data_IF_758372643096
#
_entry.id   IF_758372643096
#
_cell.length_a   1.000
_cell.length_b   1.000
_cell.length_c   1.000
_cell.angle_alpha   90.00
_cell.angle_beta   90.00
_cell.angle_gamma   90.00
#
_symmetry.space_group_name_H-M   'P 1'
#
loop_
_entity.id
_entity.type
_entity.pdbx_description
1 polymer ?
#
# COMPACT_ATOMS: atom_id res chain seq x y z
N UNK A 1 -23.99 16.03 -3.43
CA UNK A 1 -22.64 16.49 -3.52
C UNK A 1 -21.88 15.69 -4.62
N UNK A 2 -21.29 16.69 -5.78
CA UNK A 2 -20.21 15.82 -6.47
C UNK A 2 -18.57 15.33 -5.34
N UNK A 3 -18.21 14.20 -5.95
CA UNK A 3 -17.01 13.58 -4.83
C UNK A 3 -15.97 15.26 -5.67
N UNK A 4 -14.95 15.36 -4.60
CA UNK A 4 -13.42 16.21 -5.22
C UNK A 4 -13.03 15.16 -6.12
N UNK A 5 -11.99 16.16 -6.42
CA UNK A 5 -11.07 15.14 -7.55
C UNK A 5 -10.47 13.83 -7.24
N UNK A 6 -9.57 13.98 -5.82
CA UNK A 6 -9.03 13.48 -5.21
C UNK A 6 -9.85 12.10 -5.15
N UNK A 7 -10.72 12.43 -4.34
CA UNK A 7 -12.15 11.14 -4.43
C UNK A 7 -12.11 10.54 -5.06
N UNK A 8 -12.59 10.82 -6.29
CA UNK A 8 -13.16 9.93 -7.75
C UNK A 8 -11.66 9.36 -8.13
N UNK A 9 -10.57 9.94 -7.74
CA UNK A 9 -9.11 9.67 -8.20
C UNK A 9 -8.40 8.63 -7.59
N UNK A 10 -8.66 8.33 -6.25
CA UNK A 10 -8.53 7.38 -5.31
C UNK A 10 -9.44 6.26 -5.26
N UNK A 11 -11.32 6.67 -5.71
CA UNK A 11 -12.23 5.51 -5.81
C UNK A 11 -11.85 4.50 -7.32
N UNK A 12 -11.57 5.02 -8.36
CA UNK A 12 -10.67 4.45 -9.67
C UNK A 12 -9.64 3.94 -9.24
N UNK A 13 -8.53 4.47 -8.67
CA UNK A 13 -7.20 3.90 -9.15
C UNK A 13 -6.91 3.13 -7.50
N UNK A 14 -7.48 3.38 -6.39
CA UNK A 14 -7.17 2.24 -4.76
C UNK A 14 -8.72 2.08 -4.12
N UNK A 15 -9.47 1.69 -4.68
CA UNK A 15 -10.81 1.24 -4.24
C UNK A 15 -11.06 0.46 -2.41
N UNK A 16 -9.70 0.47 -2.24
CA UNK A 16 -9.70 -0.47 -1.04
C UNK A 16 -9.01 1.12 0.33
N UNK A 17 -8.54 1.69 -0.01
CA UNK A 17 -8.33 2.73 1.07
C UNK A 17 -9.21 3.74 0.59
N UNK A 18 -9.77 3.98 -0.99
CA UNK A 18 -11.38 4.49 -0.88
C UNK A 18 -12.26 3.95 0.48
N UNK A 19 -12.79 2.90 0.06
CA UNK A 19 -13.39 1.92 1.29
C UNK A 19 -13.10 2.35 2.85
N UNK A 20 -12.24 2.17 2.78
CA UNK A 20 -11.33 2.43 4.54
C UNK A 20 -11.81 3.70 4.43
N UNK A 21 -11.55 4.96 4.02
CA UNK A 21 -11.87 6.25 4.23
C UNK A 21 -13.48 6.42 4.40
N UNK A 22 -14.06 5.42 3.98
CA UNK A 22 -15.72 5.53 4.49
C UNK A 22 -16.17 5.20 6.10
N UNK A 23 -14.90 4.74 6.62
CA UNK A 23 -15.45 4.21 7.88
C UNK A 23 -14.93 5.50 9.41
N UNK A 24 -14.26 6.31 8.01
CA UNK A 24 -13.11 8.01 8.66
C UNK A 24 -14.42 8.56 8.97
N UNK A 25 -13.68 9.77 9.97
CA UNK A 25 -15.07 11.09 10.04
C UNK A 25 -14.79 11.85 8.19
N UNK A 26 -16.56 11.91 8.53
CA UNK A 26 -16.71 12.87 7.04
C UNK A 26 -15.93 14.03 6.85
N UNK A 27 -15.66 14.78 7.76
CA UNK A 27 -14.58 16.14 7.06
C UNK A 27 -13.82 15.84 7.36
N UNK A 28 -13.10 14.64 8.04
CA UNK A 28 -11.41 14.69 7.57
C UNK A 28 -11.20 13.76 6.16
N UNK A 29 -12.58 13.17 5.45
CA UNK A 29 -11.72 12.38 4.11
C UNK A 29 -11.46 12.98 2.99
N UNK A 30 -11.76 14.52 2.59
CA UNK A 30 -10.60 15.41 1.93
C UNK A 30 -9.37 15.00 1.65
N UNK A 31 -9.14 14.99 3.32
CA UNK A 31 -7.15 15.41 3.56
C UNK A 31 -7.24 13.83 3.13
N UNK A 32 -7.51 12.86 3.61
CA UNK A 32 -7.14 11.26 3.24
C UNK A 32 -7.42 10.77 1.47
N UNK A 33 -8.06 11.20 1.16
CA UNK A 33 -7.96 11.01 -0.26
C UNK A 33 -6.78 12.05 -1.29
N UNK A 34 -6.68 13.21 -0.86
CA UNK A 34 -5.41 14.01 -1.68
C UNK A 34 -3.94 12.95 -0.97
N UNK A 35 -3.96 12.56 -0.20
CA UNK A 35 -2.79 11.39 0.79
C UNK A 35 -2.59 10.60 -0.07
N UNK A 36 -4.00 9.58 0.07
CA UNK A 36 -3.90 8.50 -0.79
C UNK A 36 -3.84 8.84 -2.25
N UNK A 37 -4.22 9.45 -3.41
CA UNK A 37 -3.82 9.87 -4.52
C UNK A 37 -2.46 10.69 -4.77
N UNK A 38 -1.76 10.90 -3.76
CA UNK A 38 -0.26 11.22 -3.80
C UNK A 38 0.49 10.24 -3.73
N UNK A 39 -0.07 9.15 -2.49
CA UNK A 39 0.84 7.83 -2.95
C UNK A 39 0.62 7.00 -3.55
N UNK A 40 -0.98 7.15 -4.58
CA UNK A 40 -0.94 6.62 -5.97
C UNK A 40 0.14 6.78 -6.64
N UNK A 41 0.22 8.32 -6.81
CA UNK A 41 1.09 8.70 -7.69
C UNK A 41 2.35 8.26 -7.78
N UNK A 42 3.35 8.57 -6.82
CA UNK A 42 4.16 8.09 -6.56
C UNK A 42 4.56 6.54 -7.05
N UNK A 43 3.66 6.11 -6.18
CA UNK A 43 3.78 4.34 -6.00
C UNK A 43 3.65 3.63 -7.24
N UNK A 44 3.27 4.22 -8.78
CA UNK A 44 3.38 3.88 -9.88
C UNK A 44 3.84 4.24 -10.55
N UNK A 45 5.20 5.28 -10.37
CA UNK A 45 6.37 5.41 -11.03
C UNK A 45 6.89 4.57 -12.09
N UNK A 46 7.15 3.52 -11.25
CA UNK A 46 8.22 2.35 -12.72
C UNK A 46 7.16 1.72 -13.43
N UNK A 47 5.42 2.04 -12.76
CA UNK A 47 4.82 1.72 -14.28
C UNK A 47 4.87 2.29 -15.30
N UNK A 48 4.97 3.86 -15.38
CA UNK A 48 4.59 4.57 -16.14
C UNK A 48 6.01 5.13 -16.95
N UNK A 49 7.32 4.98 -16.25
CA UNK A 49 8.32 5.34 -17.12
C UNK A 49 8.98 4.33 -17.78
N UNK A 50 9.60 4.54 -19.12
CA UNK A 50 10.76 3.00 -19.91
C UNK A 50 11.55 2.91 -19.04
N UNK A 51 12.30 4.03 -18.58
CA UNK A 51 13.96 4.16 -18.16
C UNK A 51 14.15 4.83 -16.57
N UNK A 52 15.05 4.23 -15.94
CA UNK A 52 15.11 4.41 -14.44
C UNK A 52 15.34 5.28 -14.01
N UNK A 53 15.70 6.15 -14.91
CA UNK A 53 16.38 7.74 -14.97
C UNK A 53 15.27 8.32 -15.01
N UNK A 54 14.13 8.29 -15.87
CA UNK A 54 13.32 9.08 -15.97
C UNK A 54 12.11 9.09 -14.13
N UNK A 55 12.06 7.84 -14.17
CA UNK A 55 11.87 7.14 -12.53
C UNK A 55 12.19 8.41 -11.42
N UNK A 56 13.56 8.16 -11.47
CA UNK A 56 14.50 9.37 -10.34
C UNK A 56 13.78 10.55 -10.33
N UNK A 57 13.82 11.25 -11.91
CA UNK A 57 13.32 12.13 -11.98
C UNK A 57 11.91 12.92 -12.03
N UNK A 58 11.14 11.78 -11.98
CA UNK A 58 9.85 11.95 -11.56
C UNK A 58 9.63 11.78 -10.01
N UNK A 59 10.43 11.02 -9.22
CA UNK A 59 10.24 11.04 -7.72
C UNK A 59 10.94 12.40 -7.57
N UNK A 60 12.15 12.67 -7.99
CA UNK A 60 12.77 14.10 -7.60
C UNK A 60 11.82 15.06 -7.64
N UNK A 61 10.80 15.69 -8.78
CA UNK A 61 9.60 16.79 -8.87
C UNK A 61 8.61 16.28 -7.98
N UNK A 62 8.15 15.21 -7.52
CA UNK A 62 7.69 15.25 -6.17
C UNK A 62 8.09 15.30 -5.10
N UNK A 63 9.53 15.48 -4.34
CA UNK A 63 10.03 15.73 -3.33
C UNK A 63 10.18 17.38 -3.69
N UNK A 64 9.90 18.18 -4.85
CA UNK A 64 10.45 18.92 -5.07
C UNK A 64 9.13 19.95 -4.79
N UNK A 65 8.00 19.29 -5.33
CA UNK A 65 6.68 20.08 -5.22
C UNK A 65 6.29 19.86 -3.84
N UNK A 66 6.47 18.61 -2.77
CA UNK A 66 6.40 18.90 -1.87
C UNK A 66 7.28 19.19 -0.86
N UNK A 67 8.64 19.88 -1.22
CA UNK A 67 9.29 20.77 -0.36
C UNK A 67 8.64 22.48 -0.41
N UNK A 68 8.27 22.98 -1.80
CA UNK A 68 7.26 23.92 -2.28
C UNK A 68 5.91 23.89 -1.19
N UNK A 69 5.26 22.97 -1.26
CA UNK A 69 3.72 22.75 -0.17
C UNK A 69 4.57 23.50 1.45
N UNK A 70 5.59 23.26 1.86
CA UNK A 70 5.97 23.77 2.96
C UNK A 70 6.33 24.99 3.21
N UNK A 71 6.91 25.68 2.25
CA UNK A 71 7.29 26.90 1.81
C UNK A 71 6.02 27.39 1.76
N UNK A 72 4.52 27.31 1.44
CA UNK A 72 3.63 27.97 1.09
C UNK A 72 3.36 28.02 -0.24
N UNK A 73 4.05 27.37 -1.06
CA UNK A 73 3.57 27.37 -2.71
C UNK A 73 2.98 26.47 -3.13
N UNK A 74 2.14 26.71 -4.10
CA UNK A 74 1.25 25.58 -4.46
C UNK A 74 1.22 25.50 -6.47
N UNK A 75 2.30 24.62 -6.60
CA UNK A 75 1.93 24.40 -8.15
C UNK A 75 0.43 24.36 -8.67
N UNK A 76 0.12 25.33 -9.23
CA UNK A 76 -1.31 25.67 -9.91
C UNK A 76 -1.59 24.88 -11.49
N UNK A 77 -2.83 24.29 -11.43
CA UNK A 77 -3.48 23.28 -12.12
C UNK A 77 -2.95 21.78 -11.81
N UNK A 78 -2.54 21.42 -10.09
CA UNK A 78 -2.71 20.42 -9.68
C UNK A 78 -3.30 19.84 -8.42
N UNK A 79 -4.65 19.13 -9.13
CA UNK A 79 -5.54 19.33 -7.70
C UNK A 79 -5.10 18.17 -6.64
N UNK A 80 -4.16 17.26 -6.77
CA UNK A 80 -3.67 16.61 -5.70
C UNK A 80 -2.54 17.25 -4.47
N UNK A 81 -1.51 18.45 -5.33
CA UNK A 81 -1.22 19.52 -4.60
C UNK A 81 -1.86 20.56 -4.13
N UNK A 82 -2.74 20.61 -4.76
CA UNK A 82 -3.54 21.89 -4.09
C UNK A 82 -4.24 21.67 -2.91
N UNK A 83 -5.18 20.13 -2.99
CA UNK A 83 -5.52 18.93 -1.52
C UNK A 83 -4.51 18.84 -0.98
N UNK A 84 -3.55 18.64 -0.75
CA UNK A 84 -2.29 17.92 -0.18
C UNK A 84 -1.77 19.34 0.59
N UNK A 85 -1.56 20.65 -0.03
CA UNK A 85 -1.20 21.52 0.28
C UNK A 85 -2.45 21.82 1.68
N UNK A 86 -4.06 21.93 1.29
CA UNK A 86 -4.63 22.16 2.66
C UNK A 86 -4.54 21.38 4.08
N UNK A 87 -4.38 19.93 3.23
CA UNK A 87 -4.24 18.74 4.17
C UNK A 87 -2.84 19.23 5.09
N UNK A 88 -1.55 19.35 4.82
CA UNK A 88 -0.72 19.92 5.25
C UNK A 88 -0.74 20.81 6.26
N UNK A 89 -1.12 21.80 5.82
CA UNK A 89 -2.06 23.23 6.62
C UNK A 89 -2.59 22.82 8.05
N UNK A 90 -3.75 22.17 7.40
CA UNK A 90 -4.74 22.18 8.37
C UNK A 90 -3.97 20.59 9.39
N UNK A 91 -3.42 19.62 9.42
CA UNK A 91 -3.45 18.70 10.39
C UNK A 91 -2.24 18.64 10.57
N UNK A 92 -0.96 19.45 10.76
CA UNK A 92 0.50 20.04 10.54
C UNK A 92 1.03 18.41 10.05
N UNK A 93 0.68 18.22 8.52
CA UNK A 93 1.70 17.05 8.42
C UNK A 93 3.04 16.95 8.15
N UNK A 94 3.77 15.87 8.80
CA UNK A 94 5.36 16.24 9.07
C UNK A 94 5.99 15.98 7.63
N UNK A 95 6.73 16.81 7.31
CA UNK A 95 7.57 16.35 5.96
C UNK A 95 8.68 15.47 6.16
N UNK A 96 9.35 15.09 6.75
CA UNK A 96 9.90 13.64 6.72
C UNK A 96 9.24 12.41 6.68
N UNK A 97 7.76 12.17 6.79
CA UNK A 97 7.26 11.11 6.36
C UNK A 97 6.45 11.35 4.60
N UNK A 98 6.65 12.31 4.05
CA UNK A 98 6.31 12.15 2.78
C UNK A 98 7.73 12.01 2.01
N UNK A 99 8.88 12.48 2.77
CA UNK A 99 10.54 12.32 2.11
C UNK A 99 10.24 10.80 2.24
N UNK A 100 10.30 10.15 3.58
CA UNK A 100 10.25 8.90 3.32
C UNK A 100 9.73 7.78 2.37
N UNK A 101 8.28 8.13 1.88
CA UNK A 101 7.30 7.63 1.45
C UNK A 101 7.97 7.61 -0.13
N UNK A 102 8.65 8.86 -0.48
CA UNK A 102 8.92 9.11 -1.95
C UNK A 102 10.56 8.45 -2.18
N UNK A 103 11.31 8.61 -0.87
CA UNK A 103 12.58 7.70 -1.12
C UNK A 103 12.33 6.31 -0.97
N UNK A 104 11.40 5.49 -0.46
CA UNK A 104 10.60 4.04 -0.30
C UNK A 104 10.71 3.46 -1.91
N UNK A 105 10.15 4.40 -3.26
CA UNK A 105 9.71 3.83 -4.52
C UNK A 105 11.20 4.22 -5.34
N UNK A 106 12.27 5.12 -4.63
CA UNK A 106 13.92 4.54 -5.04
C UNK A 106 13.90 2.47 -5.37
N UNK A 107 13.57 2.31 -4.67
CA UNK A 107 13.73 0.66 -4.43
C UNK A 107 13.08 -0.30 -6.01
N UNK A 108 11.68 0.95 -6.31
CA UNK A 108 10.82 0.21 -7.12
C UNK A 108 11.14 0.24 -8.70
N UNK A 109 13.27 0.89 -8.78
CA UNK A 109 13.34 1.81 -9.70
C UNK A 109 14.50 0.34 -9.93
N UNK A 110 14.93 0.26 -9.43
CA UNK A 110 16.08 -0.76 -9.14
C UNK A 110 15.97 -2.16 -9.54
N UNK A 111 15.11 -2.95 -10.07
CA UNK A 111 14.31 -4.37 -10.48
C UNK A 111 15.09 -5.14 -9.75
N UNK A 112 15.26 -5.29 -8.57
CA UNK A 112 15.89 -6.14 -7.06
C UNK A 112 15.01 -6.68 -6.69
N UNK A 113 14.82 -7.63 -6.03
CA UNK A 113 13.92 -8.69 -5.22
C UNK A 113 14.72 -7.75 -3.60
N UNK A 114 13.72 -7.98 -2.66
CA UNK A 114 13.66 -8.47 -1.24
C UNK A 114 15.05 -9.90 -1.20
N UNK A 115 16.07 -9.72 -0.60
CA UNK A 115 16.87 -10.65 -0.43
C UNK A 115 16.42 -11.45 0.18
N UNK A 116 15.45 -10.93 1.45
CA UNK A 116 15.41 -12.40 2.60
C UNK A 116 13.50 -11.76 2.99
N UNK A 117 13.73 -12.69 3.62
CA UNK A 117 11.96 -11.75 4.86
C UNK A 117 11.87 -10.69 5.29
N UNK A 118 13.35 -10.74 6.08
CA UNK A 118 13.83 -9.15 6.33
C UNK A 118 13.57 -8.22 5.54
N UNK A 119 13.84 -8.26 4.32
CA UNK A 119 14.34 -7.52 2.89
C UNK A 119 12.66 -7.03 3.19
N UNK A 120 11.71 -7.98 2.61
CA UNK A 120 10.32 -8.21 2.36
C UNK A 120 9.68 -7.63 3.26
N UNK A 121 9.76 -7.65 4.67
CA UNK A 121 9.21 -6.92 5.55
C UNK A 121 9.33 -5.36 5.84
N UNK A 122 10.87 -5.35 5.48
CA UNK A 122 11.27 -3.74 5.48
C UNK A 122 10.28 -3.01 4.54
N UNK A 123 10.25 -3.39 3.22
CA UNK A 123 10.03 -2.60 2.15
C UNK A 123 8.39 -2.75 2.49
N UNK A 124 7.53 -3.67 3.01
CA UNK A 124 6.23 -3.51 3.79
C UNK A 124 6.02 -2.34 4.75
N UNK A 125 7.15 -2.23 5.53
CA UNK A 125 7.02 -0.86 6.35
C UNK A 125 7.51 0.07 5.89
N UNK A 126 8.99 0.13 5.44
CA UNK A 126 8.91 1.85 4.18
C UNK A 126 7.78 2.15 3.77
N UNK A 127 7.42 1.16 3.00
CA UNK A 127 5.96 2.01 1.65
C UNK A 127 4.94 2.27 2.53
N UNK A 128 4.39 1.98 3.76
CA UNK A 128 3.47 1.87 4.08
C UNK A 128 2.80 2.29 5.55
N UNK A 129 4.26 2.22 6.55
CA UNK A 129 3.74 2.71 7.62
C UNK A 129 3.91 4.24 8.03
N UNK A 130 5.18 5.03 7.20
CA UNK A 130 4.34 6.29 6.97
C UNK A 130 3.37 6.94 6.27
N UNK A 131 2.75 6.21 5.33
CA UNK A 131 1.34 6.63 5.10
C UNK A 131 0.40 6.64 6.15
N UNK A 132 0.53 5.01 7.03
CA UNK A 132 -0.61 5.25 7.85
C UNK A 132 -0.42 6.26 9.04
N UNK A 133 0.66 6.63 9.86
CA UNK A 133 1.08 7.59 10.61
C UNK A 133 0.67 9.20 9.92
N UNK A 134 0.63 9.53 8.84
CA UNK A 134 0.13 10.72 7.80
C UNK A 134 -1.23 10.34 8.08
N UNK A 135 -1.85 9.44 7.63
CA UNK A 135 -3.39 9.10 8.20
C UNK A 135 -3.90 9.83 9.73
N UNK A 136 -3.21 9.04 10.33
CA UNK A 136 -3.54 9.00 12.14
C UNK A 136 -3.23 10.65 12.40
N UNK A 137 -2.36 11.69 11.99
CA UNK A 137 -2.18 12.75 11.85
C UNK A 137 -3.59 13.35 11.32
N UNK A 138 -4.18 13.10 10.08
CA UNK A 138 -5.10 13.96 9.85
C UNK A 138 -6.36 13.50 10.68
N UNK A 139 -6.70 11.93 10.76
CA UNK A 139 -7.75 11.70 11.83
C UNK A 139 -7.58 11.58 12.92
N UNK A 140 -6.48 12.28 13.64
CA UNK A 140 -6.48 12.80 15.12
C UNK A 140 -6.39 11.58 16.24
N UNK A 141 -5.33 10.26 15.30
CA UNK A 141 -4.99 9.51 16.48
C UNK A 141 -3.43 9.21 16.89
N UNK A 142 -2.74 8.04 17.39
CA UNK A 142 -1.38 8.55 17.76
C UNK A 142 -0.69 7.86 16.40
N UNK A 143 -0.07 8.65 15.82
CA UNK A 143 0.91 7.95 14.66
C UNK A 143 2.51 7.24 15.29
N UNK A 144 2.29 7.30 16.47
CA UNK A 144 3.69 6.39 17.11
C UNK A 144 3.09 4.85 17.74
N UNK A 145 2.03 4.76 17.76
CA UNK A 145 1.36 3.72 18.17
C UNK A 145 1.82 2.47 17.84
N UNK A 146 2.65 1.25 18.95
CA UNK A 146 3.28 0.90 18.53
C UNK A 146 2.45 -0.42 17.13
N UNK A 147 1.13 -0.52 17.47
CA UNK A 147 0.12 -1.47 15.99
C UNK A 147 0.27 -0.60 15.16
N UNK A 148 0.64 0.47 14.76
CA UNK A 148 0.48 0.78 13.34
C UNK A 148 1.61 0.08 12.47
N UNK A 149 2.73 -0.19 12.80
CA UNK A 149 3.69 -0.72 11.96
C UNK A 149 3.24 -2.25 11.76
N UNK A 150 3.08 -2.88 12.76
CA UNK A 150 2.10 -4.23 12.37
C UNK A 150 1.48 -4.36 11.48
N UNK A 151 0.27 -3.64 11.29
CA UNK A 151 -1.36 -2.83 10.35
C UNK A 151 -0.69 -2.79 9.37
N UNK A 152 0.60 -2.22 9.10
CA UNK A 152 1.08 -1.10 8.03
C UNK A 152 1.77 -3.08 7.36
N UNK A 153 2.31 -3.23 7.95
CA UNK A 153 3.21 -4.70 7.09
C UNK A 153 1.92 -5.79 7.17
N UNK A 154 1.17 -6.29 7.60
CA UNK A 154 -0.18 -6.55 7.65
C UNK A 154 -0.78 -6.24 6.26
N UNK A 155 -1.03 -5.40 6.12
CA UNK A 155 -1.61 -4.57 4.94
C UNK A 155 -0.75 -4.50 3.35
N UNK A 156 -0.04 -3.99 3.80
CA UNK A 156 1.21 -4.31 2.64
C UNK A 156 1.88 -5.92 2.40
N UNK A 157 2.00 -6.56 2.61
CA UNK A 157 1.93 -8.12 2.60
C UNK A 157 0.86 -8.65 1.93
N UNK A 158 -0.60 -8.58 2.74
CA UNK A 158 -1.86 -8.97 2.10
C UNK A 158 -1.71 -8.66 0.54
N UNK A 159 -1.39 -7.12 -0.20
CA UNK A 159 -1.52 -6.38 -1.13
C UNK A 159 -0.39 -6.79 -2.47
N UNK A 160 0.80 -6.96 -1.96
CA UNK A 160 1.95 -7.57 -2.60
C UNK A 160 1.38 -9.00 -2.89
N UNK A 161 0.93 -9.89 -1.88
CA UNK A 161 0.94 -11.33 -2.64
C UNK A 161 -0.03 -11.69 -3.33
N UNK A 162 -1.29 -10.55 -3.38
CA UNK A 162 -2.36 -10.49 -4.36
C UNK A 162 -1.60 -9.99 -5.34
N UNK A 163 -0.79 -9.33 -5.52
CA UNK A 163 -0.30 -8.64 -6.57
C UNK A 163 0.91 -9.34 -7.53
N UNK A 164 1.09 -10.23 -7.31
CA UNK A 164 2.26 -11.19 -7.35
C UNK A 164 2.23 -11.20 -9.14
N UNK A 165 0.42 -12.29 -9.58
CA UNK A 165 0.76 -12.33 -11.16
C UNK A 165 0.85 -11.13 -11.57
N UNK A 166 0.64 -9.64 -11.23
CA UNK A 166 0.31 -8.38 -12.12
C UNK A 166 1.94 -8.04 -11.52
N UNK A 167 2.79 -7.99 -11.42
CA UNK A 167 3.93 -7.87 -10.95
C UNK A 167 4.49 -8.47 -11.73
N UNK A 168 5.00 -10.39 -11.94
CA UNK A 168 5.50 -10.90 -12.61
C UNK A 168 5.14 -10.87 -14.49
N UNK A 169 3.88 -10.55 -14.74
CA UNK A 169 3.74 -9.80 -15.73
C UNK A 169 4.53 -8.48 -16.63
N UNK A 170 5.10 -7.92 -15.46
CA UNK A 170 5.21 -6.70 -16.13
C UNK A 170 7.19 -7.09 -15.50
N UNK A 171 7.67 -8.18 -15.45
CA UNK A 171 9.35 -9.11 -15.29
C UNK A 171 9.51 -8.25 -13.58
N UNK A 172 8.41 -7.84 -13.00
CA UNK A 172 9.16 -7.33 -11.78
C UNK A 172 8.83 -8.45 -10.55
N UNK A 173 8.94 -8.70 -9.31
CA UNK A 173 9.19 -9.38 -8.34
C UNK A 173 9.30 -8.47 -6.52
N UNK A 174 8.31 -9.46 -5.79
CA UNK A 174 8.36 -8.53 -4.54
C UNK A 174 8.69 -10.01 -3.86
N UNK A 175 8.80 -10.83 -3.92
CA UNK A 175 8.82 -11.97 -2.77
C UNK A 175 10.18 -12.36 -3.15
N UNK A 176 10.43 -13.09 -0.87
CA UNK A 176 11.82 -12.95 -1.01
C UNK A 176 13.09 -13.53 -1.86
N UNK A 177 13.65 -13.09 -2.14
CA UNK A 177 15.00 -14.32 -3.36
C UNK A 177 15.35 -15.55 -2.36
N UNK A 178 15.45 -15.35 -1.45
CA UNK A 178 16.11 -16.55 -0.54
C UNK A 178 15.29 -17.52 -0.66
N UNK A 179 13.81 -17.18 -0.15
CA UNK A 179 12.43 -18.48 -0.86
C UNK A 179 12.65 -18.90 -2.09
N UNK A 180 12.38 -17.86 -2.99
CA UNK A 180 12.76 -18.41 -4.32
C UNK A 180 13.69 -19.15 -4.81
N UNK A 181 14.94 -19.01 -3.87
CA UNK A 181 16.74 -19.82 -4.71
C UNK A 181 16.07 -21.32 -3.72
N UNK A 182 15.78 -21.15 -2.05
CA UNK A 182 15.39 -22.27 -1.45
C UNK A 182 14.43 -23.42 -2.37
N UNK A 183 13.40 -23.00 -3.07
CA UNK A 183 12.16 -23.71 -3.89
C UNK A 183 13.01 -23.96 -5.18
N UNK A 184 14.31 -24.03 -5.56
CA UNK A 184 14.46 -23.44 -6.98
C UNK A 184 13.77 -23.01 -7.89
N UNK A 185 13.55 -21.79 -8.03
CA UNK A 185 12.70 -21.66 -9.03
C UNK A 185 13.28 -19.84 -9.47
N UNK A 186 13.67 -19.71 -10.83
CA UNK A 186 13.99 -18.52 -11.10
C UNK A 186 13.18 -17.52 -11.40
N UNK A 187 13.87 -16.58 -11.95
CA UNK A 187 12.80 -15.23 -11.96
C UNK A 187 11.76 -14.99 -13.47
N UNK A 188 12.29 -15.61 -14.48
CA UNK A 188 12.03 -16.23 -15.80
C UNK A 188 10.74 -17.34 -15.06
N UNK A 189 10.72 -18.27 -14.54
CA UNK A 189 9.94 -19.53 -13.85
C UNK A 189 8.95 -18.50 -13.54
N UNK A 190 9.20 -17.77 -12.10
CA UNK A 190 7.88 -16.78 -11.66
C UNK A 190 7.25 -15.92 -13.03
N UNK A 191 7.72 -15.38 -13.75
CA UNK A 191 7.47 -14.41 -14.65
C UNK A 191 6.16 -14.93 -15.75
N UNK A 192 6.72 -16.48 -15.69
CA UNK A 192 5.88 -17.47 -16.93
C UNK A 192 4.68 -18.12 -16.46
N UNK A 193 4.94 -17.86 -15.27
CA UNK A 193 3.87 -18.32 -14.23
C UNK A 193 3.58 -19.98 -14.41
N UNK A 194 5.23 -20.43 -14.27
CA UNK A 194 5.41 -21.91 -14.12
C UNK A 194 5.58 -22.45 -12.50
N UNK A 195 6.19 -23.39 -12.26
CA UNK A 195 5.83 -23.71 -10.74
C UNK A 195 4.99 -23.01 -9.78
N UNK A 196 3.81 -23.51 -9.96
CA UNK A 196 2.83 -22.10 -8.75
C UNK A 196 2.87 -23.24 -7.34
N UNK A 197 3.13 -24.24 -7.49
CA UNK A 197 2.78 -25.16 -6.60
C UNK A 197 3.95 -24.86 -5.64
N UNK A 198 5.33 -24.60 -5.84
CA UNK A 198 5.99 -24.08 -5.72
C UNK A 198 5.92 -22.51 -5.41
N UNK A 199 5.54 -21.71 -5.76
CA UNK A 199 5.85 -20.15 -5.39
C UNK A 199 4.53 -20.22 -4.66
N UNK A 200 3.30 -21.28 -4.45
CA UNK A 200 2.14 -21.39 -3.05
C UNK A 200 3.27 -21.67 -1.90
N UNK A 201 4.40 -22.69 -1.83
CA UNK A 201 4.44 -22.71 -0.67
C UNK A 201 5.45 -21.48 0.03
N UNK A 202 6.30 -20.58 -1.14
CA UNK A 202 7.12 -19.20 -0.68
C UNK A 202 5.60 -18.31 0.14
N UNK A 203 4.77 -18.46 -0.81
CA UNK A 203 3.08 -17.04 -0.70
C UNK A 203 2.76 -17.89 1.27
N UNK A 204 2.78 -18.64 1.67
CA UNK A 204 2.10 -19.94 2.33
C UNK A 204 3.36 -19.19 3.63
N UNK A 205 4.80 -19.09 3.40
CA UNK A 205 6.20 -19.17 4.45
C UNK A 205 5.98 -17.47 4.88
N UNK A 206 5.46 -16.61 3.69
CA UNK A 206 5.33 -15.36 3.42
C UNK A 206 4.26 -14.91 4.57
N UNK A 207 3.02 -15.32 3.98
CA UNK A 207 1.79 -15.45 4.84
C UNK A 207 1.69 -15.16 6.53
N UNK A 208 2.56 -16.21 6.53
CA UNK A 208 2.53 -16.69 7.84
C UNK A 208 3.62 -16.02 9.02
N UNK A 209 4.43 -15.18 8.01
CA UNK A 209 5.19 -14.58 8.99
C UNK A 209 4.92 -13.07 9.43
N UNK A 210 4.00 -12.88 8.01
CA UNK A 210 3.48 -11.53 7.93
C UNK A 210 2.08 -11.54 8.80
N UNK A 211 1.12 -12.31 8.90
CA UNK A 211 -0.01 -12.69 9.53
C UNK A 211 -0.19 -12.09 10.18
N UNK A 212 0.15 -11.50 10.86
CA UNK A 212 -0.08 -11.41 12.65
C UNK A 212 -1.52 -10.40 12.93
N UNK A 213 -2.16 -11.25 13.75
CA UNK A 213 -3.32 -10.76 14.87
C UNK A 213 -2.75 -9.27 15.15
N UNK A 214 -3.19 -8.13 14.79
CA UNK A 214 -3.07 -7.05 15.99
C UNK A 214 -4.20 -5.94 15.90
N UNK A 215 -4.26 -5.63 17.53
CA UNK A 215 -5.62 -4.89 18.16
C UNK A 215 -5.36 -3.37 17.93
N UNK A 216 -6.59 -2.76 17.15
CA UNK A 216 -6.35 -1.45 17.35
C UNK A 216 -7.81 -0.89 17.96
N UNK A 217 -7.75 -0.25 18.55
CA UNK A 217 -9.41 0.56 18.50
C UNK A 217 -9.38 1.91 17.79
N UNK A 218 -8.56 2.11 17.04
CA UNK A 218 -8.41 3.50 16.20
C UNK A 218 -9.19 2.57 14.94
N UNK A 219 -10.15 3.41 14.40
CA UNK A 219 -11.12 2.87 13.42
C UNK A 219 -10.29 2.93 12.31
N UNK A 220 -9.28 3.41 11.83
CA UNK A 220 -8.94 3.19 10.38
C UNK A 220 -7.82 2.16 10.77
N UNK A 221 -6.80 1.75 11.54
CA UNK A 221 -6.22 0.41 11.66
C UNK A 221 -6.39 -0.36 11.96
N UNK A 222 -8.08 -0.58 12.88
CA UNK A 222 -9.11 -1.65 12.43
C UNK A 222 -9.54 -2.30 11.48
N UNK A 223 -9.64 -1.32 10.82
CA UNK A 223 -10.43 -1.56 9.63
C UNK A 223 -9.17 -2.15 8.04
N UNK A 224 -8.29 -1.42 8.13
CA UNK A 224 -7.08 -1.61 7.79
C UNK A 224 -6.49 -2.86 7.94
N UNK A 225 -6.23 -3.56 9.12
CA UNK A 225 -6.17 -4.63 9.02
C UNK A 225 -7.16 -6.06 9.61
N UNK A 226 -8.53 -5.63 9.52
CA UNK A 226 -9.51 -6.49 8.87
C UNK A 226 -9.56 -7.05 7.22
N UNK A 227 -8.98 -5.39 6.64
CA UNK A 227 -9.15 -6.16 5.16
C UNK A 227 -7.73 -6.62 4.83
N UNK A 228 -6.76 -6.62 5.73
CA UNK A 228 -5.53 -7.46 5.11
C UNK A 228 -6.01 -8.54 5.91
N UNK A 229 -6.79 -9.26 6.53
CA UNK A 229 -7.23 -10.19 7.43
C UNK A 229 -8.07 -11.06 6.30
N UNK A 230 -9.18 -10.60 5.63
CA UNK A 230 -9.71 -11.10 4.58
C UNK A 230 -8.97 -11.38 3.51
N UNK A 231 -8.31 -10.43 2.92
CA UNK A 231 -7.25 -11.31 1.90
C UNK A 231 -6.29 -12.09 2.27
N UNK A 232 -6.01 -12.22 3.59
CA UNK A 232 -4.63 -13.38 3.60
C UNK A 232 -6.09 -14.90 3.55
N UNK A 233 -7.27 -14.68 4.32
CA UNK A 233 -8.12 -15.57 4.09
C UNK A 233 -8.51 -16.67 2.79
N UNK A 234 -8.58 -15.11 1.44
CA UNK A 234 -8.98 -15.31 0.67
C UNK A 234 -7.54 -16.04 -0.07
N UNK A 235 -6.14 -16.04 0.40
CA UNK A 235 -4.71 -16.19 -0.15
C UNK A 235 -5.05 -17.84 0.37
N UNK A 236 -5.30 -17.87 1.49
CA UNK A 236 -5.22 -19.27 2.21
C UNK A 236 -6.17 -20.36 1.87
N UNK A 237 -7.64 -19.81 1.47
CA UNK A 237 -8.58 -20.56 0.62
C UNK A 237 -8.79 -21.16 -0.26
N UNK A 238 -7.60 -20.18 -0.96
CA UNK A 238 -6.82 -21.05 -2.65
C UNK A 238 -5.72 -21.31 -2.71
N UNK A 239 -5.32 -22.10 -1.44
CA UNK A 239 -3.61 -22.99 -0.87
C UNK A 239 -2.46 -22.31 -1.42
N UNK A 240 -2.90 -21.13 -0.65
CA UNK A 240 -1.47 -19.93 -1.02
C UNK A 240 -1.51 -19.99 -3.03
N UNK A 241 -1.98 -20.70 -3.64
CA UNK A 241 -2.16 -20.15 -5.56
C UNK A 241 -2.53 -18.81 -5.63
N UNK A 242 -1.49 -17.76 -5.62
CA UNK A 242 -1.67 -16.51 -6.04
C UNK A 242 -2.10 -16.56 -7.48
N UNK A 243 -1.90 -17.29 -8.81
CA UNK A 243 -2.24 -17.32 -9.75
C UNK A 243 -3.75 -17.89 -9.98
N UNK A 244 -4.21 -18.24 -8.90
CA UNK A 244 -5.74 -18.33 -9.46
C UNK A 244 -6.63 -17.22 -9.21
N UNK A 245 -7.50 -17.50 -10.35
CA UNK A 245 -8.39 -16.18 -11.06
C UNK A 245 -9.30 -15.53 -9.63
N UNK A 246 -9.41 -16.81 -9.02
CA UNK A 246 -10.31 -15.82 -7.80
C UNK A 246 -9.24 -15.33 -6.86
N UNK A 247 -8.55 -14.61 -6.68
CA UNK A 247 -7.04 -13.69 -6.02
C UNK A 247 -7.85 -12.23 -6.47
N UNK A 248 -7.87 -12.09 -7.99
CA UNK A 248 -8.25 -11.34 -8.52
C UNK A 248 -9.99 -10.83 -8.02
N UNK A 249 -10.22 -11.38 -7.44
CA UNK A 249 -12.24 -10.78 -7.19
C UNK A 249 -11.50 -10.59 -5.86
N UNK A 250 -12.96 -9.58 -5.84
CA UNK A 250 -13.15 -9.16 -4.39
C UNK A 250 -13.38 -10.45 -3.39
N UNK A 251 -13.21 -10.47 -2.38
CA UNK A 251 -13.51 -11.62 -1.59
C UNK A 251 -15.04 -11.37 -1.36
N UNK A 252 -15.80 -12.58 -1.26
CA UNK A 252 -17.22 -12.19 -0.97
C UNK A 252 -17.67 -11.68 0.36
N UNK A 253 -19.02 -10.53 0.07
CA UNK A 253 -18.98 -9.72 1.21
C UNK A 253 -18.15 -8.68 1.65
N UNK A 254 -17.13 -8.17 0.94
CA UNK A 254 -16.32 -7.38 1.72
C UNK A 254 -16.68 -6.63 1.95
N UNK A 255 -17.28 -5.61 1.88
CA UNK A 255 -17.82 -4.56 2.20
C UNK A 255 -18.71 -4.79 3.80
N UNK A 256 -19.59 -5.84 3.48
CA UNK A 256 -20.29 -6.20 4.64
C UNK A 256 -19.51 -6.76 6.06
N UNK A 257 -18.56 -7.74 5.11
CA UNK A 257 -18.10 -8.32 6.44
C UNK A 257 -16.61 -7.33 7.37
N UNK A 258 -15.96 -6.65 6.59
CA UNK A 258 -15.60 -5.21 7.03
C UNK A 258 -16.49 -4.28 7.61
N UNK A 259 -17.81 -3.88 7.59
CA UNK A 259 -18.32 -3.09 8.79
C UNK A 259 -18.74 -3.75 9.50
N UNK A 260 -19.18 -4.98 9.67
CA UNK A 260 -19.72 -5.89 10.28
C UNK A 260 -18.06 -6.06 11.82
N UNK A 261 -17.11 -6.70 10.93
CA UNK A 261 -15.71 -6.64 11.76
C UNK A 261 -15.52 -5.36 12.37
N UNK A 262 -15.71 -4.23 11.55
CA UNK A 262 -15.36 -2.58 12.34
C UNK A 262 -16.29 -2.74 13.40
N UNK A 263 -17.42 -2.72 13.25
CA UNK A 263 -18.69 -2.33 14.35
C UNK A 263 -18.81 -2.93 15.35
N UNK A 264 -18.98 -4.17 15.24
CA UNK A 264 -19.59 -5.32 16.09
C UNK A 264 -18.72 -6.10 16.59
N UNK A 265 -17.34 -6.65 15.74
CA UNK A 265 -16.42 -7.45 16.40
C UNK A 265 -15.46 -7.00 17.24
N UNK A 266 -15.35 -7.02 18.37
CA UNK A 266 -13.78 -6.42 19.24
C UNK A 266 -12.62 -7.49 19.48
#
# INVERSE_FOLDING_TARGET
MSLSYCAEFVKQNDPDRFLLSLFCDAPRRNALWALFAFNYEISKTREVVSETTLGHIRLQWWRDEIAKLYEGNVTQGNEILSALAEAIQRYNLPKEKFDALIYAREFDLENVLPADMQGFTKYCDVTTTPLMQLALFILGGDPDNEVVRDVAINYSASGLLRAVPFHAKQGRAYLPESLLNEEGITKEELFSFQKKEKTAKIVEKVAQECWKPSKSDHIFLKSSNILADLYFHQIKGQNYDVFSPKILISPPFKVLRLYVRTKYLR
#
